data_IF_586921663232
#
_entry.id   IF_586921663232
#
_cell.length_a   1.000
_cell.length_b   1.000
_cell.length_c   1.000
_cell.angle_alpha   90.00
_cell.angle_beta   90.00
_cell.angle_gamma   90.00
#
_symmetry.space_group_name_H-M   'P 1'
#
loop_
_entity.id
_entity.type
_entity.pdbx_description
1 polymer ?
#
# COMPACT_ATOMS: atom_id res chain seq x y z
N UNK A 1 10.39 16.22 -7.76
CA UNK A 1 11.11 16.38 -9.32
C UNK A 1 11.50 17.82 -10.22
N UNK A 2 12.89 18.01 -10.16
CA UNK A 2 12.97 19.30 -10.57
C UNK A 2 12.94 20.48 -9.86
N UNK A 3 12.56 21.34 -10.19
CA UNK A 3 11.96 22.87 -9.94
C UNK A 3 10.60 23.36 -8.71
N UNK A 4 10.02 22.17 -8.42
CA UNK A 4 9.06 22.25 -7.54
C UNK A 4 8.70 21.37 -6.21
N UNK A 5 8.04 22.02 -5.00
CA UNK A 5 7.79 21.15 -4.26
C UNK A 5 6.43 20.45 -4.58
N UNK A 6 6.31 19.25 -4.31
CA UNK A 6 5.02 18.35 -4.56
C UNK A 6 4.32 17.73 -2.96
N UNK A 7 2.73 18.28 -3.00
CA UNK A 7 2.08 18.13 -1.75
C UNK A 7 1.42 16.60 -2.06
N UNK A 8 1.49 15.46 -1.78
CA UNK A 8 0.66 14.39 -2.23
C UNK A 8 -0.49 14.31 -0.65
N UNK A 9 -1.48 13.86 -1.35
CA UNK A 9 -2.78 13.94 -0.25
C UNK A 9 -4.05 12.80 -0.60
N UNK A 10 -4.32 11.79 0.36
CA UNK A 10 -5.48 11.53 0.29
C UNK A 10 -6.29 12.10 0.49
N UNK A 11 -7.76 11.74 -0.28
CA UNK A 11 -9.22 13.03 -0.15
C UNK A 11 -10.28 11.83 0.09
N UNK A 12 -11.42 11.80 0.43
CA UNK A 12 -12.79 11.38 0.32
C UNK A 12 -13.10 10.26 1.40
N UNK A 13 -12.14 9.91 2.61
CA UNK A 13 -12.01 8.93 3.64
C UNK A 13 -11.61 8.00 3.23
N UNK A 14 -10.97 6.84 3.87
CA UNK A 14 -11.02 5.39 3.30
C UNK A 14 -11.21 4.58 2.67
N UNK A 15 -12.74 4.81 2.51
CA UNK A 15 -13.61 4.18 2.11
C UNK A 15 -14.22 4.09 0.75
N UNK A 16 -15.05 3.38 -0.04
CA UNK A 16 -15.65 3.78 -1.16
C UNK A 16 -15.18 4.84 -2.20
N UNK A 17 -14.88 5.95 -1.37
CA UNK A 17 -14.93 7.58 -2.13
C UNK A 17 -12.96 7.51 -1.84
N UNK A 18 -12.28 7.03 -1.38
CA UNK A 18 -11.07 7.05 -1.72
C UNK A 18 -10.21 7.64 -2.79
N UNK A 19 -9.09 8.49 -2.69
CA UNK A 19 -8.31 9.13 -3.75
C UNK A 19 -7.54 9.75 -3.48
N UNK A 20 -6.13 9.44 -4.30
CA UNK A 20 -4.89 10.34 -4.16
C UNK A 20 -5.04 11.27 -4.64
N UNK A 21 -4.66 12.78 -4.78
CA UNK A 21 -4.59 13.90 -5.32
C UNK A 21 -3.31 14.32 -5.05
N UNK A 22 -2.42 15.36 -6.07
CA UNK A 22 -1.34 15.82 -5.79
C UNK A 22 -1.56 17.22 -6.32
N UNK A 23 -0.49 18.28 -5.49
CA UNK A 23 -0.11 19.49 -5.74
C UNK A 23 0.73 20.05 -5.87
N UNK A 24 1.52 21.26 -6.70
CA UNK A 24 2.72 21.54 -6.62
C UNK A 24 2.90 23.07 -6.38
N UNK A 25 4.10 23.23 -5.76
CA UNK A 25 4.40 24.81 -5.54
C UNK A 25 5.71 24.89 -5.79
N UNK A 26 6.16 26.49 -5.82
CA UNK A 26 7.79 26.77 -5.82
C UNK A 26 8.57 27.21 -4.68
N UNK A 27 7.50 27.11 -3.53
CA UNK A 27 8.21 27.25 -2.13
C UNK A 27 7.29 26.34 -1.45
N UNK A 28 7.97 25.39 -0.40
CA UNK A 28 7.30 24.43 0.15
C UNK A 28 6.03 24.93 0.95
N UNK A 29 5.43 26.19 1.45
CA UNK A 29 4.23 26.85 2.10
C UNK A 29 3.38 27.10 1.24
N UNK A 30 3.82 27.07 -0.05
CA UNK A 30 2.91 27.46 -1.17
C UNK A 30 2.95 28.71 -2.12
N UNK A 31 2.12 29.42 -2.87
CA UNK A 31 0.43 28.94 -2.86
C UNK A 31 0.46 27.52 -3.72
N UNK A 32 -0.28 26.56 -3.64
CA UNK A 32 -0.22 25.22 -3.64
C UNK A 32 -1.25 25.39 -5.02
N UNK A 33 -0.68 24.43 -6.71
CA UNK A 33 -1.45 24.98 -7.63
C UNK A 33 -1.76 23.47 -7.34
N UNK A 34 -3.03 22.89 -7.95
CA UNK A 34 -3.61 21.60 -8.16
C UNK A 34 -3.74 21.03 -9.46
N UNK A 35 -2.57 19.46 -9.44
CA UNK A 35 -2.65 18.42 -10.71
C UNK A 35 -4.12 18.77 -11.47
N UNK A 36 -3.77 19.10 -12.47
CA UNK A 36 -5.44 19.11 -13.24
C UNK A 36 -5.99 18.19 -13.87
N UNK A 37 -5.49 16.93 -13.71
CA UNK A 37 -5.73 15.54 -13.72
C UNK A 37 -5.48 14.86 -12.65
N UNK A 38 -5.95 15.78 -11.20
CA UNK A 38 -6.12 15.19 -10.12
C UNK A 38 -7.77 14.02 -9.96
N UNK A 39 -8.28 13.30 -9.33
CA UNK A 39 -7.07 12.60 -8.71
C UNK A 39 -6.24 11.76 -9.49
N UNK A 40 -5.05 11.78 -8.74
CA UNK A 40 -3.93 10.68 -9.97
C UNK A 40 -4.06 9.16 -9.28
N UNK A 41 -4.91 8.67 -8.76
CA UNK A 41 -5.17 7.89 -8.08
C UNK A 41 -6.13 7.46 -7.90
N UNK A 42 -7.48 6.87 -8.20
CA UNK A 42 -9.15 6.37 -8.05
C UNK A 42 -9.28 5.29 -8.74
N UNK A 43 -10.60 4.78 -7.53
CA UNK A 43 -11.87 3.59 -7.81
C UNK A 43 -12.63 3.91 -7.76
N UNK A 44 -13.10 5.22 -7.56
CA UNK A 44 -14.81 5.84 -7.48
C UNK A 44 -15.75 5.84 -7.93
N UNK A 45 -15.25 5.86 -9.62
CA UNK A 45 -16.25 6.17 -10.55
C UNK A 45 -15.65 5.50 -11.80
N UNK A 46 -16.91 5.30 -12.72
CA UNK A 46 -16.00 5.10 -13.70
C UNK A 46 -16.29 3.46 -14.62
N UNK A 47 -15.84 2.97 -12.88
CA UNK A 47 -16.12 1.21 -13.13
C UNK A 47 -17.20 0.70 -12.92
N UNK A 48 -17.50 -0.65 -13.32
CA UNK A 48 -18.67 -1.60 -12.98
C UNK A 48 -18.55 -2.28 -11.78
N UNK A 49 -19.31 -1.58 -10.72
CA UNK A 49 -18.66 -2.12 -9.17
C UNK A 49 -19.29 -3.94 -8.97
N UNK A 50 -20.19 -4.21 -9.90
CA UNK A 50 -19.76 -5.69 -9.90
C UNK A 50 -18.70 -6.38 -10.97
N UNK A 51 -17.62 -5.94 -11.37
CA UNK A 51 -16.71 -6.59 -11.96
C UNK A 51 -15.86 -7.21 -11.30
N UNK A 52 -15.70 -8.46 -12.09
CA UNK A 52 -14.84 -9.77 -11.35
C UNK A 52 -13.29 -8.90 -11.12
N UNK A 53 -13.06 -9.90 -9.80
CA UNK A 53 -11.87 -9.30 -8.49
C UNK A 53 -11.75 -7.97 -8.27
N UNK A 54 -13.01 -7.05 -7.72
CA UNK A 54 -12.49 -5.87 -8.01
C UNK A 54 -11.74 -5.05 -6.74
N UNK A 55 -10.94 -4.23 -7.26
CA UNK A 55 -10.07 -3.59 -5.99
C UNK A 55 -10.50 -2.06 -5.82
N UNK A 56 -11.10 -1.84 -4.50
CA UNK A 56 -11.69 -0.69 -4.14
C UNK A 56 -10.90 0.82 -3.01
N UNK A 57 -11.64 1.49 -3.11
CA UNK A 57 -10.95 2.02 -1.91
C UNK A 57 -9.22 2.73 -2.02
N UNK A 58 -8.79 2.78 -3.39
CA UNK A 58 -7.16 2.93 -3.61
C UNK A 58 -7.22 4.65 -3.35
N UNK A 59 -5.89 4.71 -2.61
CA UNK A 59 -5.37 6.05 -2.17
C UNK A 59 -4.49 5.87 -1.01
N UNK A 60 -3.93 7.07 -0.54
CA UNK A 60 -2.76 7.19 0.64
C UNK A 60 -1.18 6.24 0.07
N UNK A 61 -1.43 7.14 -0.95
CA UNK A 61 0.17 6.54 -1.58
C UNK A 61 1.00 7.41 -1.70
N UNK A 62 2.52 6.94 -1.39
CA UNK A 62 3.61 7.13 -1.54
C UNK A 62 4.35 6.66 -3.09
N UNK A 63 5.56 7.56 -3.09
CA UNK A 63 5.90 7.51 -4.72
C UNK A 63 7.29 7.59 -4.21
N UNK A 64 8.33 6.35 -5.04
CA UNK A 64 9.49 5.98 -4.58
C UNK A 64 9.89 6.21 -6.19
N UNK A 65 11.20 6.52 -6.09
CA UNK A 65 11.92 6.07 -7.58
C UNK A 65 13.23 5.15 -7.45
N UNK A 66 13.15 3.64 -7.69
CA UNK A 66 13.54 2.96 -7.99
C UNK A 66 16.02 3.21 -7.68
N UNK A 67 16.04 4.38 -8.37
CA UNK A 67 17.57 4.28 -8.86
C UNK A 67 17.72 4.03 -9.96
N UNK A 68 16.92 3.59 -10.89
CA UNK A 68 17.07 3.25 -12.31
C UNK A 68 16.06 4.36 -12.95
N UNK A 69 15.66 5.30 -11.92
CA UNK A 69 15.01 6.46 -13.28
C UNK A 69 13.65 5.77 -13.19
N UNK A 70 13.01 4.50 -12.67
CA UNK A 70 11.75 4.11 -12.45
C UNK A 70 10.95 4.64 -11.55
N UNK A 71 9.56 5.11 -11.43
CA UNK A 71 9.12 5.73 -10.01
C UNK A 71 7.79 4.52 -9.83
N UNK A 72 7.46 4.53 -8.52
CA UNK A 72 6.71 3.75 -8.28
C UNK A 72 5.84 4.25 -7.23
N UNK A 73 4.49 3.66 -7.27
CA UNK A 73 3.57 4.29 -6.18
C UNK A 73 3.20 3.33 -5.09
N UNK A 74 3.51 2.85 -3.68
CA UNK A 74 2.80 2.23 -2.82
C UNK A 74 1.45 2.60 -2.39
N UNK A 75 0.16 2.15 -2.21
CA UNK A 75 -0.82 2.26 -1.78
C UNK A 75 -1.48 1.60 -1.31
N UNK A 76 -2.65 2.11 -0.27
CA UNK A 76 -3.60 1.10 0.12
C UNK A 76 -4.81 0.53 -0.54
N UNK A 77 -5.27 -0.26 -0.65
CA UNK A 77 -6.69 -0.53 -1.29
C UNK A 77 -7.69 -1.44 -0.66
N UNK A 78 -8.89 -2.47 -0.91
CA UNK A 78 -9.64 -3.16 -0.61
C UNK A 78 -10.21 -4.35 -1.94
N UNK A 79 -10.25 -5.65 -1.34
CA UNK A 79 -10.46 -6.45 -2.04
C UNK A 79 -12.17 -6.57 -1.53
N UNK A 80 -13.09 -6.20 -1.67
CA UNK A 80 -14.59 -6.35 -1.68
C UNK A 80 -14.91 -7.20 -1.92
N UNK A 81 -15.56 -8.35 -1.13
CA UNK A 81 -16.25 -9.56 -1.74
C UNK A 81 -17.86 -8.82 -1.37
N UNK A 82 -19.35 -9.88 -1.52
CA UNK A 82 -20.06 -9.73 -1.67
C UNK A 82 -21.11 -8.24 -0.54
N UNK A 83 -22.19 -7.07 -0.94
CA UNK A 83 -21.77 -6.27 -0.34
C UNK A 83 -20.79 -5.29 0.41
N UNK A 84 -20.02 -5.23 -0.86
CA UNK A 84 -18.55 -4.32 -0.13
C UNK A 84 -18.28 -4.55 1.10
N UNK A 85 -18.07 -5.59 1.67
CA UNK A 85 -17.61 -5.78 2.67
C UNK A 85 -15.79 -6.23 2.79
N UNK A 86 -14.81 -5.86 3.42
CA UNK A 86 -13.43 -6.80 3.12
C UNK A 86 -12.92 -6.94 4.83
N UNK A 87 -12.60 -8.21 5.06
CA UNK A 87 -12.38 -8.64 6.20
C UNK A 87 -10.86 -9.01 6.48
N UNK A 88 -10.44 -8.78 5.08
CA UNK A 88 -8.40 -8.74 4.85
C UNK A 88 -8.02 -6.84 5.13
N UNK A 89 -9.11 -6.18 5.43
CA UNK A 89 -8.49 -4.81 5.79
C UNK A 89 -7.83 -4.48 4.50
N UNK A 90 -7.18 -3.37 4.78
CA UNK A 90 -6.48 -2.73 3.69
C UNK A 90 -4.96 -3.32 3.25
N UNK A 91 -5.12 -3.68 2.20
CA UNK A 91 -4.06 -4.26 1.43
C UNK A 91 -3.02 -2.97 0.76
N UNK A 92 -1.67 -3.28 0.58
CA UNK A 92 -0.63 -2.92 -0.08
C UNK A 92 -0.51 -3.09 -1.24
N UNK A 93 -0.79 -2.17 -2.40
CA UNK A 93 -0.26 -2.44 -3.77
C UNK A 93 0.68 -1.71 -4.43
N UNK A 94 1.64 -2.17 -5.82
CA UNK A 94 2.25 -1.59 -6.22
C UNK A 94 1.88 -1.43 -7.63
N UNK A 95 2.11 0.24 -8.05
CA UNK A 95 1.75 0.76 -9.48
C UNK A 95 2.67 1.53 -9.96
N UNK A 96 3.50 0.97 -11.42
CA UNK A 96 4.61 2.46 -11.52
C UNK A 96 3.93 3.49 -12.13
N UNK A 97 4.78 4.83 -11.77
CA UNK A 97 4.34 6.26 -11.84
C UNK A 97 4.74 6.94 -13.27
N UNK A 98 4.28 7.11 -13.76
CA UNK A 98 4.77 7.96 -15.27
C UNK A 98 4.72 9.33 -14.36
N UNK A 99 5.56 10.35 -15.01
CA UNK A 99 5.45 11.98 -14.60
C UNK A 99 5.31 12.42 -16.47
N UNK A 100 3.98 13.18 -16.44
CA UNK A 100 4.18 13.75 -18.04
C UNK A 100 3.48 15.30 -17.50
N UNK A 101 4.56 16.25 -17.99
CA UNK A 101 4.43 17.95 -18.18
C UNK A 101 4.90 18.40 -16.45
N UNK A 102 5.49 17.92 -16.00
CA UNK A 102 5.88 17.99 -14.46
C UNK A 102 4.75 17.33 -13.56
N UNK A 103 3.88 16.37 -14.10
CA UNK A 103 2.85 15.75 -12.83
C UNK A 103 2.97 13.89 -13.11
N UNK A 104 3.04 13.95 -11.87
CA UNK A 104 2.85 12.05 -11.81
C UNK A 104 1.76 11.75 -11.63
N UNK A 105 1.44 10.74 -13.17
CA UNK A 105 0.16 10.26 -12.67
C UNK A 105 0.58 8.54 -12.57
N UNK A 106 -0.34 7.98 -11.38
CA UNK A 106 0.05 6.36 -10.75
C UNK A 106 -1.03 5.46 -12.06
N UNK A 107 -2.63 6.08 -11.62
CA UNK A 107 -3.32 5.22 -12.57
C UNK A 107 -4.40 5.93 -13.67
N UNK A 108 -4.65 5.54 -14.80
CA UNK A 108 -5.35 6.49 -15.89
C UNK A 108 -6.76 6.27 -15.06
N UNK A 109 -7.60 7.33 -15.13
CA UNK A 109 -8.87 7.20 -15.09
C UNK A 109 -9.69 6.16 -15.63
N UNK A 110 -10.76 5.73 -14.92
CA UNK A 110 -11.52 4.39 -15.03
C UNK A 110 -10.58 3.49 -15.91
N UNK A 111 -9.61 3.13 -15.25
CA UNK A 111 -8.98 1.99 -15.44
C UNK A 111 -9.13 1.31 -13.99
N UNK A 112 -9.42 -0.75 -14.42
CA UNK A 112 -9.38 -1.22 -12.48
C UNK A 112 -7.83 -1.74 -12.32
N UNK A 113 -7.99 -1.57 -11.00
CA UNK A 113 -6.37 -2.45 -10.54
C UNK A 113 -6.48 -3.54 -10.43
N UNK A 114 -5.94 -4.32 -11.44
CA UNK A 114 -5.25 -5.32 -11.51
C UNK A 114 -5.15 -6.37 -9.78
N UNK A 115 -5.52 -7.24 -9.65
CA UNK A 115 -4.72 -7.91 -8.29
C UNK A 115 -4.02 -8.46 -8.53
N UNK A 116 -3.40 -8.74 -9.84
CA UNK A 116 -2.18 -9.55 -10.14
C UNK A 116 -1.02 -8.29 -10.99
N UNK A 117 0.03 -7.82 -10.19
CA UNK A 117 0.76 -6.88 -11.21
C UNK A 117 2.24 -7.89 -11.62
N UNK A 118 2.32 -7.27 -12.67
CA UNK A 118 3.75 -8.31 -13.47
C UNK A 118 4.55 -7.11 -13.54
N UNK A 119 6.05 -7.64 -13.22
CA UNK A 119 6.99 -6.48 -13.33
C UNK A 119 8.37 -7.24 -13.72
N UNK A 120 8.60 -7.34 -15.19
CA UNK A 120 9.73 -7.56 -15.47
C UNK A 120 10.74 -7.73 -14.44
N UNK A 121 12.08 -8.68 -15.08
CA UNK A 121 13.00 -8.27 -14.40
C UNK A 121 13.07 -8.45 -12.64
N UNK A 122 11.98 -8.40 -12.09
CA UNK A 122 12.01 -8.82 -10.69
C UNK A 122 12.25 -10.39 -10.06
N UNK A 123 13.11 -10.82 -9.77
CA UNK A 123 13.20 -11.89 -9.09
C UNK A 123 13.16 -11.58 -7.37
N UNK A 124 12.28 -12.32 -6.66
CA UNK A 124 12.32 -12.47 -5.25
C UNK A 124 13.66 -12.83 -5.06
N UNK A 125 14.56 -11.51 -4.16
CA UNK A 125 15.89 -12.31 -3.51
C UNK A 125 16.02 -13.01 -2.18
N UNK A 126 15.19 -13.80 -2.33
CA UNK A 126 14.51 -15.30 -1.20
C UNK A 126 13.25 -15.53 -1.86
N UNK A 127 12.61 -17.03 -0.85
CA UNK A 127 11.38 -16.84 -0.65
C UNK A 127 10.37 -15.80 -0.23
N UNK A 128 9.67 -15.87 -0.69
CA UNK A 128 8.26 -14.92 -0.71
C UNK A 128 7.77 -15.78 0.42
N UNK A 129 7.42 -15.33 2.08
CA UNK A 129 6.87 -15.76 2.70
C UNK A 129 5.96 -14.33 3.36
N UNK A 130 5.37 -13.33 2.60
CA UNK A 130 4.60 -12.22 3.06
C UNK A 130 3.62 -12.02 2.19
N UNK A 131 3.86 -12.58 0.39
CA UNK A 131 2.65 -12.73 -0.57
C UNK A 131 2.66 -13.48 -1.18
N UNK A 132 1.49 -13.83 -1.71
CA UNK A 132 1.21 -15.09 -2.40
C UNK A 132 1.19 -16.05 -1.44
N UNK A 133 0.59 -17.18 -1.87
CA UNK A 133 0.31 -18.61 -1.53
C UNK A 133 1.73 -19.30 -0.44
N UNK A 134 1.61 -19.45 0.57
CA UNK A 134 2.54 -19.60 1.24
C UNK A 134 2.04 -20.41 2.68
N UNK A 135 3.19 -21.60 3.43
CA UNK A 135 2.47 -22.01 4.43
C UNK A 135 3.89 -21.73 5.44
N UNK A 136 3.21 -21.23 6.74
CA UNK A 136 4.18 -20.48 7.78
C UNK A 136 4.05 -21.36 9.22
N UNK A 137 5.42 -21.71 10.13
CA UNK A 137 5.19 -23.06 11.23
C UNK A 137 5.91 -21.75 11.87
N UNK A 138 5.73 -21.24 13.37
CA UNK A 138 6.39 -21.10 14.13
C UNK A 138 6.36 -21.82 15.06
N UNK A 139 7.73 -22.37 15.53
CA UNK A 139 8.15 -23.68 17.11
C UNK A 139 8.52 -22.68 17.72
N UNK A 140 8.39 -21.48 18.04
CA UNK A 140 8.97 -20.84 19.20
C UNK A 140 9.99 -20.74 19.80
N UNK A 141 11.01 -21.49 19.24
CA UNK A 141 12.49 -21.92 19.02
C UNK A 141 13.55 -20.70 19.31
N UNK A 142 13.15 -19.59 19.82
CA UNK A 142 13.28 -18.24 20.12
C UNK A 142 14.52 -18.71 21.07
N UNK A 143 15.93 -17.69 21.55
CA UNK A 143 16.86 -17.99 22.42
C UNK A 143 15.49 -17.75 23.77
N UNK A 144 15.55 -18.60 24.69
CA UNK A 144 14.97 -19.13 25.62
C UNK A 144 15.83 -18.52 27.14
N UNK A 145 17.33 -17.69 26.60
CA UNK A 145 18.12 -17.15 27.54
C UNK A 145 17.88 -15.83 28.11
N UNK A 146 16.40 -15.27 27.02
CA UNK A 146 16.59 -13.98 27.16
C UNK A 146 15.17 -13.48 26.92
N UNK A 147 14.08 -13.69 28.11
CA UNK A 147 12.85 -13.67 28.39
C UNK A 147 12.38 -12.06 27.71
N UNK A 148 12.25 -11.56 26.77
CA UNK A 148 11.28 -10.15 26.73
C UNK A 148 10.65 -10.36 24.39
N UNK A 149 9.77 -9.95 24.26
CA UNK A 149 9.13 -9.24 23.37
C UNK A 149 9.72 -9.45 22.29
N UNK A 150 11.11 -9.53 22.13
CA UNK A 150 11.82 -9.15 21.05
C UNK A 150 12.52 -10.11 20.21
N UNK A 151 11.92 -11.32 20.16
CA UNK A 151 12.23 -12.83 20.01
C UNK A 151 11.08 -13.42 19.06
N UNK A 152 9.84 -12.59 19.73
CA UNK A 152 8.71 -13.89 18.64
C UNK A 152 8.60 -13.29 17.36
N UNK A 153 8.34 -14.03 16.47
CA UNK A 153 7.97 -13.59 14.79
C UNK A 153 7.22 -12.44 15.17
N UNK A 154 7.73 -11.83 14.44
CA UNK A 154 6.73 -10.04 13.61
C UNK A 154 5.34 -10.17 13.22
N UNK A 155 5.12 -11.85 12.57
CA UNK A 155 3.47 -11.90 12.94
C UNK A 155 2.66 -12.30 14.01
N UNK A 156 3.38 -12.23 14.80
CA UNK A 156 2.61 -12.05 16.59
C UNK A 156 2.83 -10.59 16.90
N UNK A 157 0.98 -10.45 16.96
CA UNK A 157 0.43 -8.67 17.60
C UNK A 157 0.04 -9.03 18.73
N UNK A 158 0.19 -8.12 19.73
CA UNK A 158 -0.68 -8.01 21.01
C UNK A 158 -1.52 -6.80 20.52
N UNK A 159 -2.76 -6.64 21.48
CA UNK A 159 -3.37 -5.13 21.54
C UNK A 159 -3.13 -4.47 22.41
N UNK A 160 -3.08 -3.76 22.11
CA UNK A 160 -2.37 -2.43 22.74
C UNK A 160 -1.30 -2.74 23.74
N UNK A 161 -0.83 -2.33 24.67
CA UNK A 161 0.08 -2.30 25.61
C UNK A 161 -0.08 -3.71 26.15
N UNK A 162 1.10 -4.68 26.32
CA UNK A 162 1.11 -6.19 26.61
C UNK A 162 2.91 -6.20 27.41
N UNK A 163 2.68 -6.47 28.62
CA UNK A 163 3.43 -6.53 29.54
C UNK A 163 3.09 -7.99 30.43
N UNK A 164 3.85 -9.32 30.87
CA UNK A 164 3.86 -10.03 30.87
C UNK A 164 3.11 -11.34 31.43
N UNK A 165 2.23 -11.51 30.02
CA UNK A 165 0.65 -12.60 29.38
C UNK A 165 1.20 -13.26 29.05
N UNK A 166 2.31 -13.74 28.49
CA UNK A 166 2.48 -14.78 27.87
C UNK A 166 4.31 -15.39 28.32
N UNK A 167 4.39 -16.60 28.25
CA UNK A 167 5.79 -17.34 28.40
C UNK A 167 5.78 -18.01 27.12
N UNK A 168 6.99 -18.51 27.17
CA UNK A 168 7.73 -19.87 25.82
C UNK A 168 8.34 -20.18 26.48
N UNK A 169 8.08 -21.80 26.32
CA UNK A 169 9.20 -22.63 27.41
C UNK A 169 9.14 -23.71 26.47
N UNK A 170 10.21 -24.11 26.10
CA UNK A 170 10.66 -25.38 25.59
C UNK A 170 9.57 -25.73 24.16
N UNK A 171 9.32 -24.50 23.42
CA UNK A 171 8.77 -24.40 22.51
C UNK A 171 7.57 -24.31 22.22
N UNK A 172 7.01 -23.99 23.19
CA UNK A 172 5.56 -23.83 23.49
C UNK A 172 5.19 -22.41 24.46
#
# INVERSE_FOLDING_TARGET
KGKFYYLMCAEGGTGGWHSEVILRAKNPMGPWVECPNNPILTQRTGLDPNRKDPVSSAGHADIVEDGKGNWWAVFLACRPYEEDMYNTGRDTYLLPVTWKNGWPEILAKNTPISTVGEKAGLKPAAKNEFSGNFSYVDNFEADNSKVGLKELNPRWMFLRDFVDCYKVENGK
#
